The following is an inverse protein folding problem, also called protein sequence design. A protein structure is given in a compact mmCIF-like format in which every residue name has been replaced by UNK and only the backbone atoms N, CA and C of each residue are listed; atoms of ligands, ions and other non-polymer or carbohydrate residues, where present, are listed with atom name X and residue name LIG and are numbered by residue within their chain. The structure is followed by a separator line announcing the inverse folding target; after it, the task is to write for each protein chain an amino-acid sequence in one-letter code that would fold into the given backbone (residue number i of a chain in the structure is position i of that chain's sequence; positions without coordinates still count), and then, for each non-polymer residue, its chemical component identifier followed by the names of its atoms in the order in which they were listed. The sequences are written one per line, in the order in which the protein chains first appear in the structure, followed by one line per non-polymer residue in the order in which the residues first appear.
data_IF_407710374763
#
_entry.id   IF_407710374763
#
_cell.length_a   1.000
_cell.length_b   1.000
_cell.length_c   1.000
_cell.angle_alpha   90.00
_cell.angle_beta   90.00
_cell.angle_gamma   90.00
#
_symmetry.space_group_name_H-M   'P 1'
#
loop_
_entity.id
_entity.type
_entity.pdbx_description
1 polymer ?
#
# COMPACT_ATOMS: atom_id res chain seq x y z
N UNK A 1 6.03 -4.18 -1.86
CA UNK A 1 5.48 -5.20 -1.25
C UNK A 1 6.39 -6.05 -0.46
N UNK A 2 7.00 -6.99 -0.67
CA UNK A 2 7.99 -8.03 -0.41
C UNK A 2 9.12 -7.19 0.86
N UNK A 3 9.87 -6.39 0.30
CA UNK A 3 10.20 -5.46 2.10
C UNK A 3 9.83 -5.31 2.66
N UNK A 4 8.85 -4.47 2.73
CA UNK A 4 7.99 -4.14 3.79
C UNK A 4 7.31 -5.25 3.98
N UNK A 5 6.45 -5.95 3.95
CA UNK A 5 5.89 -7.42 4.57
C UNK A 5 6.82 -7.88 5.15
N UNK A 6 8.52 -7.93 4.55
CA UNK A 6 9.24 -9.03 5.96
C UNK A 6 9.64 -8.28 6.46
N UNK A 7 9.82 -6.67 6.11
CA UNK A 7 9.81 -5.93 7.95
C UNK A 7 8.90 -5.68 8.43
N UNK A 8 7.87 -6.22 8.24
CA UNK A 8 6.80 -6.19 9.45
C UNK A 8 5.41 -4.95 9.15
N UNK A 9 5.41 -4.59 7.81
CA UNK A 9 4.40 -3.82 7.52
C UNK A 9 3.25 -4.19 7.00
N UNK A 10 2.58 -5.30 8.22
CA UNK A 10 1.42 -6.20 7.89
C UNK A 10 1.27 -5.91 9.74
N UNK A 11 -0.21 -5.39 10.31
CA UNK A 11 -0.72 -5.27 11.44
C UNK A 11 -0.22 -6.38 12.14
N UNK A 12 -0.72 -7.13 11.47
CA UNK A 12 -0.56 -8.90 12.57
C UNK A 12 0.98 -9.20 12.99
N UNK A 13 1.63 -8.67 12.00
CA UNK A 13 3.46 -9.27 12.36
C UNK A 13 4.63 -8.44 12.44
N UNK A 14 5.50 -8.75 13.00
CA UNK A 14 6.21 -8.44 13.37
C UNK A 14 7.49 -8.86 12.22
N UNK A 15 8.47 -8.49 12.20
CA UNK A 15 9.79 -9.05 11.06
C UNK A 15 9.93 -9.68 10.77
N UNK A 16 10.29 -10.47 9.81
CA UNK A 16 10.60 -11.47 9.20
C UNK A 16 9.09 -12.67 9.46
N UNK A 17 8.17 -12.11 8.96
CA UNK A 17 6.59 -12.86 8.93
C UNK A 17 6.56 -13.39 10.37
N UNK A 18 6.82 -12.78 11.65
CA UNK A 18 6.21 -13.13 13.08
C UNK A 18 5.18 -12.71 13.63
N UNK A 19 4.04 -13.53 13.64
CA UNK A 19 3.22 -12.92 14.28
C UNK A 19 3.01 -12.19 15.91
N UNK A 20 2.90 -11.17 15.97
CA UNK A 20 2.39 -10.19 17.45
C UNK A 20 1.62 -11.13 18.96
N UNK A 21 0.62 -12.20 17.97
CA UNK A 21 0.62 -12.56 19.32
C UNK A 21 0.68 -14.22 19.77
N UNK A 22 2.33 -14.44 18.85
CA UNK A 22 2.60 -15.68 19.28
C UNK A 22 3.74 -15.04 20.81
N UNK A 23 3.68 -15.60 21.64
CA UNK A 23 4.56 -15.81 23.13
C UNK A 23 6.13 -15.42 22.81
N UNK A 24 6.66 -16.47 21.92
CA UNK A 24 7.52 -16.71 21.59
C UNK A 24 8.01 -15.20 21.23
N UNK A 25 7.43 -15.05 19.94
CA UNK A 25 8.07 -14.03 19.11
C UNK A 25 7.92 -12.52 19.67
N UNK A 26 6.74 -12.18 20.85
CA UNK A 26 5.92 -11.18 21.07
C UNK A 26 7.46 -10.62 22.66
N UNK A 27 7.60 -11.24 23.31
CA UNK A 27 9.05 -11.63 24.32
C UNK A 27 10.42 -11.61 23.90
N UNK A 28 10.51 -11.51 22.33
CA UNK A 28 11.91 -11.64 22.21
C UNK A 28 12.63 -10.02 21.22
N UNK A 29 10.61 -9.56 20.68
CA UNK A 29 10.37 -7.89 19.82
C UNK A 29 10.64 -7.04 21.26
N UNK A 30 9.71 -7.73 22.52
CA UNK A 30 10.01 -6.12 24.00
C UNK A 30 11.54 -5.98 24.16
N UNK A 31 12.20 -7.53 24.56
CA UNK A 31 13.40 -7.65 24.80
C UNK A 31 14.63 -7.01 23.41
N UNK A 32 14.35 -7.20 22.79
CA UNK A 32 15.18 -6.46 21.49
C UNK A 32 15.46 -5.18 21.64
N UNK A 33 13.78 -4.75 21.95
CA UNK A 33 13.61 -3.23 21.63
C UNK A 33 13.29 -2.54 22.83
N UNK A 34 13.75 -3.13 23.95
CA UNK A 34 13.27 -2.87 25.12
C UNK A 34 12.52 -2.26 25.54
N UNK A 35 11.39 -2.37 24.92
CA UNK A 35 9.47 -1.57 25.12
C UNK A 35 8.79 -2.91 25.21
N UNK A 36 7.87 -2.61 26.23
CA UNK A 36 6.47 -3.05 26.16
C UNK A 36 5.55 -2.78 24.69
N UNK A 37 5.10 -4.30 23.87
CA UNK A 37 4.41 -3.88 22.56
C UNK A 37 3.01 -4.69 23.14
N UNK A 38 2.50 -4.14 22.02
CA UNK A 38 0.95 -4.77 22.01
C UNK A 38 0.72 -5.72 21.41
N UNK A 39 0.62 -7.12 22.07
CA UNK A 39 -0.06 -8.47 21.36
C UNK A 39 -1.03 -8.65 20.51
N UNK A 40 -2.17 -8.07 20.44
CA UNK A 40 -2.94 -7.48 19.44
C UNK A 40 -2.48 -7.15 18.24
N UNK A 41 -3.61 -8.45 17.02
CA UNK A 41 -3.20 -7.54 15.62
C UNK A 41 -3.38 -6.11 15.54
N UNK A 42 -2.76 -5.51 14.83
CA UNK A 42 -3.65 -3.90 14.24
C UNK A 42 -4.80 -4.18 13.74
N UNK A 43 -5.05 -3.05 12.94
CA UNK A 43 -6.37 -2.74 11.89
C UNK A 43 -5.90 -2.79 10.79
N UNK A 44 -6.21 -3.69 9.79
CA UNK A 44 -5.94 -3.31 7.92
C UNK A 44 -6.53 -2.04 7.94
N UNK A 45 -6.14 -1.42 6.51
CA UNK A 45 -6.55 0.03 5.38
C UNK A 45 -7.99 -0.17 5.92
N UNK A 46 -9.05 -1.42 5.55
CA UNK A 46 -10.01 -1.21 5.22
C UNK A 46 -10.80 -0.69 6.25
N UNK A 47 -10.41 -1.61 7.43
CA UNK A 47 -10.72 -1.37 9.14
C UNK A 47 -10.40 -0.46 9.62
N UNK A 48 -9.78 0.79 9.19
CA UNK A 48 -8.88 1.92 9.73
C UNK A 48 -10.13 2.87 9.32
N UNK A 49 -10.27 2.47 7.63
CA UNK A 49 -11.38 3.99 7.77
C UNK A 49 -12.97 3.69 8.31
N UNK A 50 -13.14 2.20 8.32
CA UNK A 50 -14.11 1.88 9.17
C UNK A 50 -14.02 2.52 10.67
N UNK A 51 -13.15 2.40 11.02
CA UNK A 51 -12.51 3.02 12.50
C UNK A 51 -12.37 4.46 12.69
N UNK A 52 -12.28 4.81 11.70
CA UNK A 52 -12.22 6.63 11.77
C UNK A 52 -13.75 7.15 11.81
N UNK A 53 -14.48 6.72 10.88
CA UNK A 53 -15.92 6.97 11.49
C UNK A 53 -17.02 6.07 12.46
N UNK A 54 -16.43 5.36 13.26
CA UNK A 54 -16.59 4.90 14.30
C UNK A 54 -17.49 5.89 15.54
N UNK A 55 -18.51 5.78 16.52
CA UNK A 55 -18.94 6.62 17.07
C UNK A 55 -18.00 6.98 18.54
N UNK A 56 -17.79 8.19 19.03
CA UNK A 56 -17.05 8.32 19.78
C UNK A 56 -17.27 7.66 21.17
N UNK A 57 -17.93 6.62 21.57
CA UNK A 57 -18.02 5.42 22.95
C UNK A 57 -16.84 4.57 22.17
N UNK A 58 -16.61 3.99 20.94
CA UNK A 58 -15.88 3.23 20.37
C UNK A 58 -14.62 3.47 21.25
N UNK A 59 -14.38 2.07 21.79
CA UNK A 59 -12.66 3.10 21.86
C UNK A 59 -11.56 2.49 21.14
N UNK A 60 -12.10 2.14 20.06
CA UNK A 60 -11.36 1.59 19.14
C UNK A 60 -11.36 2.98 18.05
N UNK A 61 -12.11 3.50 17.98
CA UNK A 61 -11.85 4.90 17.19
C UNK A 61 -11.09 5.38 17.20
N UNK A 62 -10.83 5.82 15.27
CA UNK A 62 -9.35 6.05 15.18
C UNK A 62 -9.23 7.91 14.63
N UNK A 63 -8.81 8.28 15.22
CA UNK A 63 -8.98 10.20 15.86
C UNK A 63 -7.55 10.42 14.70
N UNK A 64 -6.49 9.82 14.74
CA UNK A 64 -5.67 10.70 13.75
C UNK A 64 -4.69 9.63 12.94
N UNK A 65 -4.07 10.09 12.01
CA UNK A 65 -3.41 8.99 10.67
C UNK A 65 -2.31 9.34 10.76
N UNK A 66 -1.22 8.74 10.27
CA UNK A 66 0.28 8.81 9.28
C UNK A 66 0.52 8.18 8.35
N UNK A 67 0.26 8.79 7.55
CA UNK A 67 0.15 7.97 6.29
C UNK A 67 1.51 7.78 5.25
N UNK A 68 1.87 7.59 5.06
CA UNK A 68 3.62 7.11 4.70
C UNK A 68 3.48 6.38 3.03
N UNK A 69 3.65 7.41 1.92
CA UNK A 69 4.08 7.02 0.86
C UNK A 69 2.30 6.14 -0.13
N UNK A 70 1.48 6.34 0.56
CA UNK A 70 0.42 5.56 0.05
C UNK A 70 -0.65 6.74 -0.23
N UNK A 71 -2.10 6.30 -1.34
CA UNK A 71 -3.05 7.37 -1.81
C UNK A 71 -4.14 6.68 -1.79
N UNK A 72 -4.90 6.26 -0.56
CA UNK A 72 -6.23 5.29 -0.11
C UNK A 72 -7.03 6.15 -0.86
N UNK A 73 -7.17 7.66 -0.64
CA UNK A 73 -7.93 8.25 -1.67
C UNK A 73 -8.22 8.13 -3.20
N UNK A 74 -7.49 7.46 -3.46
CA UNK A 74 -7.71 6.50 -4.87
C UNK A 74 -7.32 4.98 -4.81
N UNK A 75 -6.07 5.10 -4.08
CA UNK A 75 -6.57 3.47 -4.22
C UNK A 75 -7.54 2.61 -3.59
N UNK A 76 -7.80 2.43 -2.43
CA UNK A 76 -9.05 2.26 -1.62
C UNK A 76 -10.31 1.64 -2.21
N UNK A 77 -11.13 0.71 -1.87
CA UNK A 77 -12.50 0.39 -2.49
C UNK A 77 -13.61 1.93 -2.06
N UNK A 78 -14.46 1.80 -2.53
CA UNK A 78 -15.68 2.27 -1.96
C UNK A 78 -14.69 3.81 -2.12
N UNK A 79 -14.54 4.77 -2.64
CA UNK A 79 -13.76 6.07 -2.81
C UNK A 79 -14.31 6.87 -1.83
N UNK A 80 -15.66 6.88 -2.18
CA UNK A 80 -16.87 7.73 -1.00
C UNK A 80 -16.74 7.43 0.35
N UNK A 81 -16.98 6.77 1.02
CA UNK A 81 -16.65 6.18 2.09
C UNK A 81 -15.02 6.54 2.41
N UNK A 82 -13.94 6.22 2.16
CA UNK A 82 -12.83 6.45 2.15
C UNK A 82 -12.62 7.30 2.61
N UNK A 83 -12.90 8.58 1.40
CA UNK A 83 -12.37 9.85 1.42
C UNK A 83 -13.35 10.50 2.37
N UNK A 84 -14.56 10.26 2.81
CA UNK A 84 -14.98 10.66 3.99
C UNK A 84 -14.32 10.08 5.21
N UNK A 85 -13.90 9.13 5.28
CA UNK A 85 -13.09 8.58 6.61
C UNK A 85 -11.79 9.39 6.90
N UNK A 86 -11.26 9.66 5.66
CA UNK A 86 -9.80 10.46 5.44
C UNK A 86 -10.52 12.35 6.06
N UNK A 87 -11.59 12.68 5.93
CA UNK A 87 -11.83 14.17 6.04
C UNK A 87 -12.71 14.04 7.41
N UNK A 88 -13.01 13.17 8.15
CA UNK A 88 -13.51 13.04 9.39
C UNK A 88 -12.34 13.05 10.77
N UNK A 89 -11.19 12.12 10.35
CA UNK A 89 -10.06 12.49 11.18
C UNK A 89 -9.95 13.83 11.87
N UNK A 90 -9.99 14.07 13.22
CA UNK A 90 -9.07 15.16 14.17
C UNK A 90 -7.64 15.33 13.50
N UNK A 91 -6.85 14.59 12.76
CA UNK A 91 -5.94 14.79 12.76
C UNK A 91 -4.91 14.15 11.51
N UNK A 92 -4.52 14.30 10.19
CA UNK A 92 -4.17 13.40 9.17
C UNK A 92 -2.83 14.76 8.67
N UNK A 93 -1.71 13.71 9.19
CA UNK A 93 -0.36 13.57 8.58
C UNK A 93 -0.18 13.14 7.32
N UNK A 94 0.11 13.32 6.18
CA UNK A 94 0.51 12.52 5.24
C UNK A 94 2.49 12.62 4.80
N UNK A 95 2.83 11.84 4.58
CA UNK A 95 4.16 12.08 4.43
C UNK A 95 4.65 11.42 2.77
N UNK A 96 4.42 12.33 1.71
CA UNK A 96 4.24 11.91 0.19
C UNK A 96 5.18 12.73 -0.64
N UNK A 97 5.91 12.45 -2.08
CA UNK A 97 6.84 12.53 -2.80
C UNK A 97 5.94 13.72 -3.61
N UNK A 98 4.71 13.81 -3.56
CA UNK A 98 3.85 14.66 -4.38
C UNK A 98 2.69 15.19 -3.68
N UNK A 99 1.65 16.09 -4.22
CA UNK A 99 0.36 16.63 -3.60
C UNK A 99 -0.56 15.44 -4.47
N UNK A 100 -0.90 14.24 -3.62
CA UNK A 100 -1.51 13.48 -3.90
C UNK A 100 -3.11 13.71 -3.36
N UNK A 101 -3.81 12.92 -3.88
CA UNK A 101 -5.40 12.63 -3.53
C UNK A 101 -5.90 12.67 -1.93
N UNK A 102 -5.02 11.86 -1.60
CA UNK A 102 -4.69 11.78 0.08
C UNK A 102 -3.88 12.80 0.81
N UNK A 103 -2.79 13.65 0.28
CA UNK A 103 -2.36 14.90 0.57
C UNK A 103 -3.30 16.11 0.75
N UNK A 104 -4.51 16.48 -0.23
CA UNK A 104 -5.23 17.03 -0.45
C UNK A 104 -6.16 16.94 0.92
N UNK A 105 -6.35 16.17 1.78
CA UNK A 105 -6.93 15.92 2.45
C UNK A 105 -6.52 15.83 3.81
N UNK A 106 -4.89 15.93 3.75
CA UNK A 106 -4.11 16.37 5.06
C UNK A 106 -4.44 17.83 5.91
N UNK A 107 -3.70 17.69 7.02
CA UNK A 107 -3.92 18.61 7.81
C UNK A 107 -2.47 19.04 7.85
N UNK A 108 -1.61 18.22 7.85
CA UNK A 108 0.01 18.11 7.39
C UNK A 108 0.50 17.35 6.45
N UNK A 109 1.33 18.21 5.22
CA UNK A 109 1.91 17.43 4.95
C UNK A 109 2.97 17.64 4.72
N UNK A 110 4.13 16.39 4.89
CA UNK A 110 5.94 16.42 5.09
C UNK A 110 6.85 15.88 3.80
N UNK A 111 6.80 16.24 2.98
CA UNK A 111 7.40 16.22 1.90
C UNK A 111 8.59 15.69 1.77
N UNK A 112 8.84 14.00 0.87
CA UNK A 112 9.74 13.20 1.39
C UNK A 112 10.43 12.83 0.39
N UNK A 113 11.22 12.53 0.00
CA UNK A 113 12.58 12.11 -0.96
C UNK A 113 11.85 10.84 -2.15
N UNK A 114 12.02 11.04 -3.25
CA UNK A 114 11.72 10.17 -4.19
C UNK A 114 13.09 8.99 -3.96
N UNK A 115 12.65 7.91 -5.07
CA UNK A 115 13.88 6.82 -5.25
C UNK A 115 14.82 7.43 -5.46
N UNK A 116 15.60 8.30 -5.93
CA UNK A 116 16.59 8.64 -7.18
C UNK A 116 17.46 9.36 -5.93
N UNK A 117 16.43 10.22 -4.57
CA UNK A 117 17.10 11.11 -3.81
C UNK A 117 17.42 10.51 -2.65
N UNK A 118 17.76 9.41 -2.47
CA UNK A 118 17.93 8.50 -1.01
C UNK A 118 18.36 7.40 -1.35
N UNK A 119 19.26 6.65 -0.18
CA UNK A 119 20.07 5.61 -0.35
C UNK A 119 19.55 4.50 0.48
N UNK A 120 19.37 3.04 0.60
CA UNK A 120 18.41 2.15 0.92
C UNK A 120 18.27 1.06 0.17
N UNK A 121 17.42 -0.01 0.45
CA UNK A 121 17.47 -1.07 0.42
C UNK A 121 15.81 -1.13 0.00
N UNK A 122 15.36 -2.13 -1.49
CA UNK A 122 14.53 -2.62 -2.00
C UNK A 122 14.55 -4.53 -1.99
N UNK A 123 13.30 -4.79 -1.58
CA UNK A 123 13.05 -6.34 -1.75
C UNK A 123 12.21 -6.78 -3.07
N UNK A 124 12.91 -7.28 -4.08
CA UNK A 124 11.90 -7.54 -5.30
C UNK A 124 11.13 -8.92 -5.16
N UNK A 125 10.40 -9.32 -5.95
CA UNK A 125 9.32 -10.51 -6.31
C UNK A 125 10.09 -11.82 -5.77
N UNK A 126 11.44 -11.69 -6.56
CA UNK A 126 12.46 -13.12 -6.22
C UNK A 126 13.56 -13.39 -5.25
N UNK A 127 12.76 -12.20 -4.13
CA UNK A 127 13.83 -12.36 -2.84
C UNK A 127 14.91 -11.96 -2.85
N UNK A 128 14.95 -10.55 -3.68
CA UNK A 128 16.95 -10.34 -4.25
C UNK A 128 16.96 -8.68 -3.09
N UNK A 129 17.05 -8.50 -2.01
CA UNK A 129 17.60 -7.48 -1.21
C UNK A 129 18.80 -6.28 -2.28
N UNK A 130 18.19 -5.42 -2.66
CA UNK A 130 19.03 -4.57 -3.48
C UNK A 130 19.27 -3.36 -3.43
N UNK A 131 20.46 -2.87 -3.72
CA UNK A 131 20.75 -1.68 -2.88
C UNK A 131 20.98 -0.14 -3.98
N UNK A 132 19.92 0.78 -3.45
CA UNK A 132 19.62 1.80 -3.76
C UNK A 132 20.81 2.89 -3.44
N UNK A 133 21.14 3.81 -4.10
CA UNK A 133 22.05 5.06 -3.77
C UNK A 133 21.54 5.91 -4.54
N UNK A 134 21.59 6.93 -3.82
CA UNK A 134 21.01 8.56 -3.94
C UNK A 134 22.13 8.95 -5.52
N UNK A 135 20.95 9.37 -6.25
CA UNK A 135 22.16 9.89 -7.68
C UNK A 135 21.65 11.13 -7.95
N UNK A 136 20.63 12.14 -7.39
CA UNK A 136 20.44 13.11 -7.18
C UNK A 136 20.06 13.64 -5.98
N UNK A 137 19.86 15.37 -5.33
CA UNK A 137 19.59 15.79 -4.31
C UNK A 137 18.07 16.23 -4.15
N UNK A 138 17.53 16.04 -3.51
CA UNK A 138 16.19 16.18 -3.07
C UNK A 138 15.52 17.65 -3.56
N UNK A 139 14.20 17.25 -4.10
CA UNK A 139 13.80 18.96 -4.87
C UNK A 139 13.60 19.60 -3.33
N UNK A 140 13.88 21.35 -3.21
CA UNK A 140 13.92 21.87 -1.94
C UNK A 140 13.39 21.61 -1.05
N UNK A 141 12.68 21.31 -0.07
CA UNK A 141 13.10 21.10 1.43
C UNK A 141 12.58 19.64 1.74
N UNK A 142 12.15 19.01 0.54
CA UNK A 142 12.16 17.32 0.65
C UNK A 142 13.15 16.66 1.65
N UNK A 143 12.74 15.86 2.56
CA UNK A 143 13.73 15.16 3.77
C UNK A 143 13.37 13.60 3.10
N UNK A 144 14.49 12.56 3.66
CA UNK A 144 14.63 11.19 3.37
C UNK A 144 13.32 10.71 4.49
N UNK A 145 12.89 9.78 4.04
CA UNK A 145 11.97 9.74 4.76
C UNK A 145 11.79 9.00 6.07
N UNK A 146 13.55 8.30 6.45
CA UNK A 146 13.49 8.05 7.66
C UNK A 146 14.40 9.24 8.36
N UNK A 147 14.82 10.39 7.47
CA UNK A 147 15.06 11.56 8.68
C UNK A 147 13.70 11.62 9.16
N UNK A 148 12.49 11.97 8.47
CA UNK A 148 11.54 12.82 9.03
C UNK A 148 11.17 11.16 10.30
N UNK A 149 10.87 10.19 10.24
CA UNK A 149 10.63 9.48 11.16
C UNK A 149 11.16 9.39 12.34
N UNK A 150 12.87 9.56 12.23
CA UNK A 150 13.84 9.90 13.48
C UNK A 150 13.69 11.27 13.96
N UNK A 151 12.87 12.17 13.48
CA UNK A 151 12.45 13.61 13.91
C UNK A 151 11.15 13.57 14.53
N UNK A 152 10.40 12.68 13.74
CA UNK A 152 9.61 12.77 14.70
C UNK A 152 9.33 11.85 16.15
N UNK A 153 10.02 11.14 16.18
CA UNK A 153 10.51 10.05 16.99
C UNK A 153 10.92 10.80 18.48
N UNK A 154 12.12 11.89 18.01
CA UNK A 154 12.72 12.80 18.73
C UNK A 154 11.78 13.98 19.57
N UNK A 155 10.66 13.98 18.35
CA UNK A 155 9.85 15.13 19.38
C UNK A 155 8.46 14.34 20.27
N UNK A 156 8.03 13.38 19.39
CA UNK A 156 7.08 12.78 20.17
C UNK A 156 7.57 11.96 21.24
N UNK A 157 8.45 11.62 21.50
CA UNK A 157 9.39 10.91 22.58
C UNK A 157 8.91 11.71 24.02
N UNK A 158 9.20 12.90 24.39
CA UNK A 158 9.00 13.55 25.85
C UNK A 158 7.31 13.30 26.16
N UNK A 159 6.13 13.24 24.92
CA UNK A 159 4.94 13.29 25.01
C UNK A 159 4.46 11.72 25.26
N UNK A 160 5.61 10.81 24.67
CA UNK A 160 4.96 9.36 24.70
C UNK A 160 4.14 9.33 25.39
N UNK A 161 2.70 8.19 25.41
CA UNK A 161 2.16 7.00 26.52
C UNK A 161 3.46 6.32 27.09
N UNK A 162 3.76 7.04 28.64
CA UNK A 162 4.23 5.63 29.14
C UNK A 162 3.81 4.26 29.11
N UNK A 163 4.30 3.32 28.88
CA UNK A 163 3.64 2.28 28.84
C UNK A 163 3.38 1.70 30.31
N UNK A 164 2.44 0.78 30.51
CA UNK A 164 2.40 0.25 32.09
C UNK A 164 2.40 1.63 32.91
N UNK A 165 0.95 2.25 33.10
CA UNK A 165 0.23 2.57 34.68
C UNK A 165 0.10 0.75 35.53
N UNK A 166 0.93 0.33 35.77
CA UNK A 166 0.69 -0.79 36.71
C UNK A 166 1.88 -1.69 36.95
N UNK A 167 2.62 -1.04 38.35
CA UNK A 167 3.56 -1.58 39.31
C UNK A 167 4.38 -3.06 39.05
N UNK A 168 5.46 -3.02 38.71
CA UNK A 168 6.84 -3.35 39.05
C UNK A 168 7.57 -3.43 38.47
N UNK A 169 9.30 -3.05 39.26
CA UNK A 169 9.90 -3.66 39.20
C UNK A 169 11.18 -3.61 38.42
N UNK A 170 11.12 -3.32 36.97
CA UNK A 170 12.21 -3.95 35.69
C UNK A 170 12.68 -1.96 35.53
N UNK A 171 14.03 -2.11 35.08
CA UNK A 171 14.55 -0.67 34.74
C UNK A 171 14.08 -0.19 33.95
N UNK A 172 12.93 1.04 34.26
CA UNK A 172 12.00 1.82 33.22
C UNK A 172 13.61 2.42 32.09
N UNK A 173 13.02 2.33 31.06
CA UNK A 173 14.15 3.32 29.88
C UNK A 173 12.92 4.50 29.69
N UNK A 174 13.79 5.18 30.63
CA UNK A 174 13.08 6.33 31.11
C UNK A 174 13.60 7.68 29.70
N UNK A 175 12.12 7.43 29.24
CA UNK A 175 11.46 8.96 28.09
C UNK A 175 11.13 8.20 26.93
N UNK A 176 10.67 8.24 25.69
CA UNK A 176 10.24 8.50 24.64
C UNK A 176 10.81 7.75 23.57
N UNK A 177 10.58 7.67 22.55
CA UNK A 177 10.94 7.30 21.21
C UNK A 177 12.19 7.80 20.75
N UNK A 178 13.74 6.92 21.31
CA UNK A 178 15.20 7.75 21.08
C UNK A 178 15.24 6.65 19.79
N UNK A 179 14.79 6.95 18.48
CA UNK A 179 15.31 6.48 17.76
C UNK A 179 16.34 7.57 17.05
N UNK A 180 17.46 7.12 17.39
CA UNK A 180 18.58 8.21 16.86
C UNK A 180 19.83 7.12 16.33
N UNK A 181 19.50 6.52 14.84
CA UNK A 181 20.50 6.08 13.92
C UNK A 181 21.19 6.95 13.51
N UNK A 182 22.95 6.82 13.75
CA UNK A 182 23.57 8.06 13.56
C UNK A 182 24.28 7.30 12.29
N UNK A 183 24.87 7.96 10.99
CA UNK A 183 25.70 7.81 10.10
C UNK A 183 25.30 8.34 8.83
N UNK A 184 25.82 7.85 7.55
CA UNK A 184 25.75 8.47 6.65
C UNK A 184 24.31 7.80 5.84
N UNK A 185 23.39 9.30 4.73
CA UNK A 185 22.27 8.91 4.91
C UNK A 185 21.16 8.59 5.64
N UNK A 186 21.22 9.57 7.31
CA UNK A 186 20.14 9.26 8.23
C UNK A 186 20.16 8.07 8.80
N UNK A 187 21.51 7.09 8.98
CA UNK A 187 21.53 6.27 9.49
C UNK A 187 21.30 4.77 8.86
N UNK A 188 21.17 4.99 7.81
CA UNK A 188 20.61 3.83 6.87
C UNK A 188 21.15 2.39 6.90
N UNK A 189 22.43 2.85 7.33
CA UNK A 189 23.19 1.57 7.93
C UNK A 189 23.10 0.58 8.97
N UNK A 190 22.93 1.82 9.67
CA UNK A 190 22.16 0.91 11.61
C UNK A 190 20.96 0.31 11.34
N UNK A 191 20.26 1.12 10.51
CA UNK A 191 19.04 0.41 10.82
C UNK A 191 18.56 -0.72 9.84
N UNK A 192 19.15 -1.04 8.36
CA UNK A 192 19.36 -2.22 7.79
C UNK A 192 20.15 -3.52 9.16
N UNK A 193 21.14 -2.90 9.78
CA UNK A 193 21.82 -3.97 10.81
C UNK A 193 20.75 -4.34 11.67
N UNK A 194 19.90 -3.41 12.10
CA UNK A 194 19.07 -3.69 13.60
C UNK A 194 17.51 -4.96 12.57
N UNK A 195 17.54 -4.30 11.10
CA UNK A 195 16.58 -5.57 10.02
C UNK A 195 17.29 -6.59 10.69
N UNK A 196 18.34 -6.67 9.84
CA UNK A 196 19.18 -7.66 9.66
C UNK A 196 19.25 -8.96 10.98
N UNK A 197 19.15 -8.21 12.19
CA UNK A 197 19.00 -8.91 13.58
C UNK A 197 17.46 -9.54 14.30
N UNK A 198 16.89 -8.43 13.84
CA UNK A 198 15.16 -8.80 13.87
C UNK A 198 14.86 -9.92 12.24
N UNK A 199 15.40 -9.69 11.63
CA UNK A 199 15.30 -10.60 10.49
C UNK A 199 16.28 -11.90 10.56
N UNK A 200 17.19 -12.39 11.15
CA UNK A 200 18.54 -13.25 11.35
C UNK A 200 17.83 -14.50 10.69
N UNK A 201 17.03 -15.06 10.51
CA UNK A 201 16.53 -16.44 9.67
C UNK A 201 16.24 -16.23 8.53
N UNK A 202 16.21 -15.15 7.67
CA UNK A 202 15.97 -14.65 6.13
C UNK A 202 17.31 -14.04 6.04
N UNK A 203 17.99 -12.79 6.58
CA UNK A 203 18.62 -12.03 6.20
C UNK A 203 20.25 -12.04 6.78
N UNK A 204 20.26 -12.56 7.69
CA UNK A 204 21.71 -13.05 8.70
C UNK A 204 22.79 -12.49 7.84
N UNK A 205 23.05 -13.14 7.01
CA UNK A 205 24.57 -13.19 6.26
C UNK A 205 24.65 -12.49 4.87
N UNK A 206 23.13 -11.16 4.99
CA UNK A 206 23.58 -10.17 4.03
C UNK A 206 23.85 -8.86 4.83
N UNK A 207 24.87 -8.23 5.28
CA UNK A 207 25.65 -7.16 5.47
C UNK A 207 25.51 -6.10 5.01
N UNK A 208 25.36 -4.61 5.37
CA UNK A 208 25.62 -3.83 4.40
C UNK A 208 26.67 -3.44 4.01
N UNK A 209 27.65 -4.27 4.52
CA UNK A 209 29.13 -4.50 3.14
C UNK A 209 29.41 -4.68 1.75
N UNK A 210 28.41 -6.17 2.39
CA UNK A 210 28.31 -7.04 1.33
C UNK A 210 27.21 -6.60 0.38
N UNK A 211 25.87 -5.76 0.64
CA UNK A 211 25.33 -4.97 -0.10
C UNK A 211 25.66 -3.92 -1.07
N UNK A 212 27.02 -3.25 -0.52
CA UNK A 212 27.81 -2.48 -1.03
C UNK A 212 28.63 -2.73 -1.94
N UNK A 213 29.31 -3.89 -2.05
CA UNK A 213 30.00 -5.06 -2.86
C UNK A 213 29.44 -5.60 -4.06
N UNK A 214 28.13 -6.13 -3.17
CA UNK A 214 27.61 -7.00 -4.55
C UNK A 214 26.62 -6.68 -5.14
N UNK A 215 25.64 -5.56 -4.84
CA UNK A 215 24.20 -4.16 -4.74
C UNK A 215 23.41 -5.35 -4.82
N UNK A 216 23.55 -6.80 -4.91
CA UNK A 216 22.27 -7.40 -4.42
C UNK A 216 22.48 -8.92 -4.28
N UNK A 217 21.64 -9.15 -3.24
CA UNK A 217 21.86 -10.72 -2.59
C UNK A 217 20.65 -11.26 -2.80
N UNK A 218 20.57 -12.48 -2.96
CA UNK A 218 18.88 -13.15 -3.09
C UNK A 218 18.66 -13.72 -1.17
N UNK A 219 17.36 -13.55 -0.54
CA UNK A 219 17.51 -13.94 0.41
C UNK A 219 16.47 -15.69 0.43
N UNK A 220 16.49 -16.30 1.15
CA UNK A 220 17.04 -16.70 2.41
C UNK A 220 18.63 -16.50 2.52
N UNK A 221 19.61 -16.26 3.24
CA UNK A 221 20.90 -15.71 3.18
C UNK A 221 21.28 -15.88 4.94
N UNK A 222 21.84 -16.86 5.71
CA UNK A 222 22.07 -16.69 6.78
C UNK A 222 23.32 -16.63 7.23
N UNK A 223 24.24 -16.68 6.35
CA UNK A 223 25.95 -16.56 6.83
C UNK A 223 26.88 -15.83 5.62
N UNK A 224 27.66 -15.31 5.94
CA UNK A 224 28.26 -14.58 5.17
C UNK A 224 28.91 -15.42 3.56
N UNK A 225 29.04 -16.38 3.79
CA UNK A 225 29.69 -17.35 2.50
C UNK A 225 28.32 -18.18 2.01
N UNK A 226 26.86 -17.79 2.51
CA UNK A 226 25.87 -18.40 2.15
C UNK A 226 25.70 -17.22 1.09
N UNK A 227 25.72 -17.56 -0.33
CA UNK A 227 25.51 -16.95 -1.83
C UNK A 227 23.95 -16.29 -1.87
N UNK A 228 23.39 -17.17 -1.25
CA UNK A 228 21.70 -16.68 -1.39
C UNK A 228 21.07 -17.93 -2.18
N UNK A 229 19.70 -17.93 -1.37
CA UNK A 229 18.88 -18.87 -1.92
C UNK A 229 17.88 -18.77 -2.78
N UNK A 230 18.26 -19.23 -4.50
CA UNK A 230 17.17 -18.45 -5.01
C UNK A 230 15.79 -19.56 -5.33
N UNK A 231 16.06 -21.16 -4.84
CA UNK A 231 14.42 -21.49 -4.94
C UNK A 231 14.63 -21.83 -3.33
N UNK A 232 13.39 -21.62 -2.67
CA UNK A 232 13.42 -22.29 -1.39
C UNK A 232 12.70 -23.34 -1.44
N UNK A 233 12.01 -24.41 -0.07
CA UNK A 233 11.34 -25.46 -0.09
C UNK A 233 11.98 -26.71 -0.69
N UNK A 234 13.12 -26.58 -0.51
CA UNK A 234 14.03 -27.55 -1.91
C UNK A 234 14.17 -29.13 -1.15
N UNK A 235 14.19 -28.87 0.29
CA UNK A 235 14.44 -30.32 1.08
C UNK A 235 13.02 -30.81 1.55
N UNK A 236 12.67 -29.22 2.56
CA UNK A 236 11.14 -29.08 3.78
C UNK A 236 10.72 -28.16 3.46
N UNK A 237 9.10 -28.05 3.76
CA UNK A 237 8.18 -27.05 4.07
C UNK A 237 8.25 -26.15 5.37
N UNK A 238 8.18 -25.29 5.32
CA UNK A 238 7.88 -24.67 6.55
C UNK A 238 7.21 -24.68 7.86
N UNK A 239 6.35 -26.14 7.85
CA UNK A 239 5.53 -26.60 9.14
C UNK A 239 6.23 -27.47 9.42
N UNK A 240 5.75 -27.87 11.00
CA UNK A 240 6.20 -29.02 12.03
C UNK A 240 6.74 -30.17 11.33
N UNK A 241 6.07 -30.35 10.55
CA UNK A 241 6.30 -32.11 10.12
C UNK A 241 7.02 -32.03 8.56
N UNK A 242 7.65 -30.71 8.33
CA UNK A 242 8.05 -30.18 7.14
C UNK A 242 7.34 -30.82 6.10
N UNK A 243 6.18 -31.18 5.86
CA UNK A 243 4.95 -31.15 4.50
C UNK A 243 4.30 -30.36 4.22
N UNK A 244 4.12 -30.69 2.43
CA UNK A 244 3.21 -29.64 2.23
C UNK A 244 1.69 -30.01 2.69
N UNK A 245 0.60 -28.95 3.05
CA UNK A 245 -0.42 -29.18 3.56
C UNK A 245 -1.33 -28.49 2.37
N UNK A 246 -1.91 -29.90 1.81
CA UNK A 246 -2.80 -29.94 0.81
C UNK A 246 -4.58 -29.82 1.29
N UNK A 247 -5.45 -28.56 0.92
CA UNK A 247 -6.53 -27.40 1.05
C UNK A 247 -7.48 -27.98 0.40
N UNK A 248 -8.44 -28.53 0.04
CA UNK A 248 -9.80 -28.58 -0.63
C UNK A 248 -10.28 -27.23 -0.67
N UNK A 249 -10.61 -26.71 -1.72
CA UNK A 249 -11.67 -25.21 -1.66
C UNK A 249 -12.67 -25.08 -2.68
N UNK A 250 -14.11 -24.87 -1.89
CA UNK A 250 -14.91 -25.01 -2.53
C UNK A 250 -15.27 -23.32 -3.32
N UNK A 251 -16.00 -23.24 -4.49
CA UNK A 251 -16.19 -22.33 -5.24
C UNK A 251 -17.68 -21.48 -4.29
N UNK A 252 -16.88 -20.57 -4.09
CA UNK A 252 -18.46 -19.60 -3.91
C UNK A 252 -18.47 -18.64 -4.50
N UNK A 253 -19.69 -18.04 -4.70
CA UNK A 253 -19.89 -16.49 -5.72
C UNK A 253 -19.49 -15.40 -4.60
N UNK A 254 -19.27 -14.45 -5.52
CA UNK A 254 -18.67 -12.88 -5.30
C UNK A 254 -19.48 -12.52 -4.59
N UNK A 255 -19.24 -11.34 -3.79
CA UNK A 255 -19.92 -10.87 -2.21
C UNK A 255 -21.46 -9.64 -3.56
N UNK A 256 -21.02 -9.40 -4.91
CA UNK A 256 -22.28 -8.26 -5.85
C UNK A 256 -21.73 -8.65 -6.70
N UNK A 257 -23.17 -9.60 -6.86
CA UNK A 257 -23.53 -10.14 -8.64
C UNK A 257 -24.01 -8.97 -9.27
N UNK A 258 -24.10 -9.22 -10.67
CA UNK A 258 -24.75 -8.46 -11.51
C UNK A 258 -26.56 -9.19 -11.53
N UNK A 259 -27.25 -8.02 -11.11
CA UNK A 259 -29.21 -8.17 -11.34
C UNK A 259 -29.50 -7.16 -12.59
N UNK A 260 -30.81 -7.26 -12.46
CA UNK A 260 -31.84 -6.23 -13.75
C UNK A 260 -31.22 -4.83 -13.65
N UNK A 261 -30.44 -4.07 -13.20
CA UNK A 261 -30.23 -2.87 -12.64
C UNK A 261 -28.76 -2.54 -13.00
N UNK A 262 -27.71 -3.26 -12.57
CA UNK A 262 -26.19 -3.42 -12.80
C UNK A 262 -25.95 -4.70 -13.50
N UNK A 263 -26.72 -4.79 -14.83
CA UNK A 263 -26.49 -6.30 -15.38
C UNK A 263 -24.90 -6.00 -15.88
N UNK A 264 -24.10 -5.75 -15.86
CA UNK A 264 -22.52 -5.68 -16.26
C UNK A 264 -21.42 -6.38 -15.20
N UNK A 265 -20.43 -7.17 -15.04
CA UNK A 265 -19.15 -7.27 -14.12
C UNK A 265 -18.06 -6.04 -14.46
N UNK A 266 -17.65 -5.06 -13.37
CA UNK A 266 -16.43 -4.40 -13.56
C UNK A 266 -15.50 -5.13 -13.21
N UNK A 267 -14.16 -5.11 -13.97
CA UNK A 267 -13.05 -5.56 -13.28
C UNK A 267 -12.04 -4.47 -13.60
N UNK A 268 -11.70 -3.94 -12.43
CA UNK A 268 -10.73 -3.00 -12.34
C UNK A 268 -9.14 -3.67 -12.41
N UNK A 269 -7.89 -2.93 -13.07
CA UNK A 269 -6.91 -3.58 -13.36
C UNK A 269 -5.49 -2.44 -13.66
N UNK A 270 -4.51 -3.28 -13.98
CA UNK A 270 -3.36 -1.93 -14.69
C UNK A 270 -3.24 -2.31 -16.54
N UNK A 271 -2.34 -1.13 -16.37
CA UNK A 271 -2.26 -1.00 -17.36
C UNK A 271 -0.29 -0.68 -17.53
N UNK A 272 0.21 -0.76 -18.73
CA UNK A 272 1.35 -0.91 -19.33
C UNK A 272 1.89 0.62 -18.71
N UNK A 273 1.76 1.47 -18.95
CA UNK A 273 2.24 3.26 -19.46
C UNK A 273 2.31 3.45 -17.75
N UNK A 274 0.92 3.66 -16.90
CA UNK A 274 0.98 3.71 -15.73
C UNK A 274 0.89 2.76 -14.34
N UNK A 275 1.69 3.05 -13.26
CA UNK A 275 1.30 2.48 -12.44
C UNK A 275 0.67 2.68 -11.77
N UNK A 276 -0.12 1.97 -10.51
CA UNK A 276 -0.86 2.21 -9.54
C UNK A 276 -2.30 3.50 -9.84
N UNK A 277 -1.71 4.43 -8.65
CA UNK A 277 -2.70 5.70 -8.99
C UNK A 277 -2.09 6.49 -9.42
N UNK A 278 -1.38 6.54 -10.58
CA UNK A 278 -0.44 7.17 -11.64
C UNK A 278 0.01 8.31 -10.97
N UNK A 279 0.77 8.61 -9.66
CA UNK A 279 1.28 9.58 -9.06
C UNK A 279 2.42 10.39 -9.77
N UNK A 280 3.09 9.37 -10.09
CA UNK A 280 4.10 9.12 -10.76
C UNK A 280 3.94 9.42 -12.18
N UNK A 281 3.95 8.48 -13.00
CA UNK A 281 3.74 7.81 -14.38
C UNK A 281 2.76 8.78 -15.12
N UNK A 282 1.82 9.44 -14.53
CA UNK A 282 0.99 10.58 -14.84
C UNK A 282 1.79 12.01 -14.87
N UNK A 283 2.97 11.92 -14.06
CA UNK A 283 3.51 13.38 -14.74
C UNK A 283 5.18 12.92 -14.98
N UNK A 284 5.10 11.99 -15.80
CA UNK A 284 5.96 11.77 -16.92
C UNK A 284 5.42 12.06 -18.40
N UNK A 285 6.14 13.16 -19.18
CA UNK A 285 5.50 13.21 -20.35
C UNK A 285 5.66 12.10 -21.58
N UNK A 286 6.41 11.75 -20.90
CA UNK A 286 6.79 10.52 -22.14
C UNK A 286 5.31 9.12 -21.88
N UNK A 287 5.27 9.40 -21.09
CA UNK A 287 4.46 8.18 -20.51
C UNK A 287 2.74 8.33 -20.57
N UNK A 288 3.08 9.79 -19.98
CA UNK A 288 0.95 10.67 -20.34
C UNK A 288 0.98 10.50 -21.94
N UNK A 289 1.62 10.98 -22.29
CA UNK A 289 1.50 11.05 -23.76
C UNK A 289 1.00 9.97 -24.28
N UNK A 290 1.45 9.13 -24.14
CA UNK A 290 1.10 7.30 -24.86
C UNK A 290 -0.26 7.11 -24.59
N UNK A 291 -0.81 7.21 -23.30
CA UNK A 291 -2.00 6.93 -22.53
C UNK A 291 -2.29 7.92 -21.66
N UNK A 292 -3.21 9.18 -22.17
CA UNK A 292 -3.29 10.20 -21.56
C UNK A 292 -4.42 10.23 -20.78
N UNK A 293 -5.77 9.86 -21.61
CA UNK A 293 -6.97 9.38 -21.35
C UNK A 293 -7.58 8.18 -20.87
N UNK A 294 -8.02 8.37 -19.67
CA UNK A 294 -9.37 7.45 -18.79
C UNK A 294 -10.06 6.49 -19.89
N UNK A 295 -9.63 5.02 -19.99
CA UNK A 295 -10.22 4.42 -20.66
C UNK A 295 -11.24 3.15 -20.06
N UNK A 296 -12.48 3.03 -20.71
CA UNK A 296 -13.56 1.42 -20.01
C UNK A 296 -13.31 0.28 -21.27
N UNK A 297 -12.75 -0.64 -21.52
CA UNK A 297 -12.58 -1.82 -22.23
C UNK A 297 -13.98 -2.46 -21.90
N UNK A 298 -14.79 -2.43 -23.57
CA UNK A 298 -15.89 -3.46 -23.64
C UNK A 298 -15.73 -4.01 -24.97
N UNK A 299 -16.62 -5.31 -25.09
CA UNK A 299 -16.24 -6.19 -26.62
C UNK A 299 -16.91 -5.06 -27.31
N UNK A 300 -17.41 -5.91 -28.78
CA UNK A 300 -17.48 -5.46 -29.88
C UNK A 300 -19.12 -5.38 -29.76
N UNK A 301 -19.99 -6.13 -29.26
CA UNK A 301 -20.83 -6.83 -29.21
C UNK A 301 -21.71 -6.13 -27.96
N UNK A 302 -20.92 -5.51 -26.79
CA UNK A 302 -21.65 -4.88 -25.58
C UNK A 302 -21.47 -3.53 -26.62
N UNK A 303 -20.84 -2.66 -27.49
CA UNK A 303 -20.86 -1.59 -27.53
C UNK A 303 -22.07 -1.49 -28.91
N UNK A 304 -22.09 -2.65 -29.12
CA UNK A 304 -23.22 -2.30 -30.34
C UNK A 304 -24.65 -2.79 -29.93
N UNK A 305 -24.96 -3.42 -28.68
CA UNK A 305 -25.87 -3.53 -27.74
C UNK A 305 -26.36 -1.76 -27.18
N UNK A 306 -25.32 -1.58 -26.56
CA UNK A 306 -25.32 -0.07 -26.19
C UNK A 306 -25.40 1.34 -27.06
N UNK A 307 -25.48 0.64 -28.63
CA UNK A 307 -25.42 1.99 -29.30
C UNK A 307 -24.19 2.92 -29.62
N UNK A 308 -22.74 2.53 -29.03
CA UNK A 308 -21.78 3.51 -28.95
C UNK A 308 -20.34 3.19 -29.63
N UNK A 309 -19.85 4.11 -30.20
CA UNK A 309 -18.88 3.41 -30.94
C UNK A 309 -17.39 3.45 -29.92
N UNK A 310 -15.83 2.96 -30.13
CA UNK A 310 -14.96 3.49 -29.12
C UNK A 310 -14.35 5.17 -29.77
N UNK A 311 -14.05 5.58 -28.92
CA UNK A 311 -13.97 6.89 -28.22
C UNK A 311 -15.27 7.79 -27.85
N UNK A 312 -16.42 7.01 -27.73
CA UNK A 312 -17.33 7.39 -27.47
C UNK A 312 -17.32 7.59 -26.05
N UNK A 313 -18.19 8.68 -25.49
CA UNK A 313 -18.49 8.33 -23.83
C UNK A 313 -19.66 7.65 -23.27
N UNK A 314 -19.18 6.84 -22.25
CA UNK A 314 -20.11 6.04 -21.35
C UNK A 314 -20.13 6.81 -19.87
N UNK A 315 -21.08 6.06 -19.35
CA UNK A 315 -21.14 6.27 -17.64
C UNK A 315 -21.56 4.61 -17.21
N UNK A 316 -20.01 5.02 -16.05
CA UNK A 316 -20.43 3.56 -15.51
C UNK A 316 -20.83 3.86 -14.56
N UNK A 317 -22.18 3.05 -13.81
CA UNK A 317 -22.23 3.63 -12.66
C UNK A 317 -22.57 2.06 -11.88
N UNK A 318 -21.80 2.40 -10.71
CA UNK A 318 -22.39 0.96 -9.19
C UNK A 318 -23.44 1.66 -8.02
N UNK A 319 -23.55 1.11 -7.47
CA UNK A 319 -24.58 1.39 -5.81
C UNK A 319 -23.93 2.20 -5.11
N UNK A 320 -22.67 2.70 -5.87
CA UNK A 320 -21.63 3.42 -4.17
C UNK A 320 -21.35 5.01 -5.56
N UNK A 321 -21.09 4.78 -6.89
CA UNK A 321 -20.75 5.82 -7.75
C UNK A 321 -21.20 5.97 -8.99
N UNK A 322 -20.41 6.90 -9.48
CA UNK A 322 -20.55 6.64 -11.33
C UNK A 322 -19.11 7.54 -11.47
N UNK A 323 -18.75 6.93 -13.35
CA UNK A 323 -17.42 7.69 -13.79
C UNK A 323 -18.26 7.77 -15.18
N UNK A 324 -17.56 8.90 -15.54
CA UNK A 324 -18.18 9.37 -16.78
C UNK A 324 -16.42 9.52 -17.86
N UNK A 325 -16.30 8.12 -18.62
CA UNK A 325 -15.03 7.88 -18.90
C UNK A 325 -15.21 7.61 -21.06
N UNK A 326 -14.48 7.64 -21.68
CA UNK A 326 -14.18 7.22 -22.95
C UNK A 326 -14.06 6.13 -22.85
N UNK A 327 -14.56 5.06 -24.49
CA UNK A 327 -15.10 3.53 -24.53
C UNK A 327 -13.56 3.03 -25.18
N UNK A 328 -13.47 2.17 -24.97
CA UNK A 328 -12.33 1.14 -25.90
C UNK A 328 -12.31 -0.10 -26.19
N UNK A 329 -12.61 -0.22 -27.46
CA UNK A 329 -12.82 -1.57 -27.94
C UNK A 329 -12.07 -2.92 -27.90
N UNK A 330 -11.96 -3.60 -27.48
CA UNK A 330 -11.39 -4.71 -26.78
C UNK A 330 -12.22 -5.82 -27.02
N UNK A 331 -12.05 -6.84 -28.22
CA UNK A 331 -12.84 -7.94 -28.21
C UNK A 331 -12.10 -9.12 -27.18
N UNK A 332 -10.99 -8.98 -26.69
CA UNK A 332 -10.68 -9.49 -25.68
C UNK A 332 -11.33 -9.78 -24.09
N UNK A 333 -12.24 -8.81 -24.11
CA UNK A 333 -13.17 -8.42 -22.76
C UNK A 333 -14.44 -9.39 -23.10
N UNK A 334 -14.58 -10.31 -22.19
CA UNK A 334 -16.11 -11.17 -22.24
C UNK A 334 -16.99 -10.52 -22.29
N UNK A 335 -18.53 -10.88 -22.96
CA UNK A 335 -19.43 -10.12 -23.12
C UNK A 335 -20.03 -9.46 -21.80
N UNK A 336 -20.54 -8.88 -21.28
CA UNK A 336 -21.04 -8.15 -20.16
C UNK A 336 -19.82 -7.94 -19.07
N UNK A 337 -18.89 -8.03 -19.46
CA UNK A 337 -17.94 -7.49 -18.73
C UNK A 337 -17.36 -6.08 -18.85
N UNK A 338 -16.74 -4.97 -17.96
CA UNK A 338 -15.95 -3.78 -18.18
C UNK A 338 -14.77 -3.65 -17.65
N UNK A 339 -13.42 -3.37 -18.10
CA UNK A 339 -12.45 -3.46 -17.36
C UNK A 339 -11.92 -1.60 -17.48
N UNK A 340 -11.94 -1.45 -15.74
CA UNK A 340 -11.40 0.28 -16.23
C UNK A 340 -9.87 -0.24 -14.95
N UNK A 341 -8.64 0.48 -15.69
CA UNK A 341 -7.50 0.83 -15.32
C UNK A 341 -7.95 1.94 -14.01
N UNK A 342 -6.86 1.65 -12.82
CA UNK A 342 -7.14 2.64 -11.74
C UNK A 342 -6.06 3.65 -11.27
N UNK A 343 -5.70 4.45 -12.62
CA UNK A 343 -4.68 5.30 -12.65
C UNK A 343 -5.11 6.80 -12.97
N UNK A 344 -6.49 6.93 -13.24
CA UNK A 344 -6.87 8.43 -13.47
C UNK A 344 -7.84 8.64 -12.16
N UNK A 345 -7.31 9.64 -11.42
CA UNK A 345 -8.14 10.32 -10.28
C UNK A 345 -9.47 11.14 -11.20
N UNK A 346 -9.45 12.01 -12.39
CA UNK A 346 -10.91 11.92 -13.16
C UNK A 346 -11.50 10.89 -13.47
N UNK A 347 -11.53 9.99 -13.37
CA UNK A 347 -12.03 8.59 -13.60
C UNK A 347 -11.62 7.39 -12.37
N UNK A 348 -11.86 7.69 -11.35
CA UNK A 348 -11.36 6.86 -10.32
C UNK A 348 -12.40 5.49 -10.23
N UNK A 349 -11.93 4.89 -10.67
CA UNK A 349 -12.56 3.17 -11.37
C UNK A 349 -13.07 2.73 -9.57
N UNK A 350 -12.55 3.70 -8.37
CA UNK A 350 -12.54 3.24 -7.34
C UNK A 350 -13.81 3.36 -6.52
N UNK A 351 -13.96 4.62 -7.27
CA UNK A 351 -15.53 5.20 -6.83
C UNK A 351 -16.74 3.78 -7.07
N UNK A 352 -16.01 3.12 -7.95
CA UNK A 352 -17.59 2.18 -8.30
C UNK A 352 -17.34 0.63 -7.53
N UNK A 353 -15.98 0.46 -6.63
CA UNK A 353 -16.01 -0.88 -6.49
C UNK A 353 -16.69 -1.15 -5.19
N UNK A 354 -16.90 -2.32 -4.40
CA UNK A 354 -17.62 -3.21 -3.69
C UNK A 354 -15.83 -2.86 -2.48
N UNK A 355 -16.41 -2.48 -1.26
CA UNK A 355 -15.48 -2.51 0.40
C UNK A 355 -15.91 -4.02 1.00
N UNK A 356 -16.19 -5.18 0.47
CA UNK A 356 -16.17 -6.87 1.08
C UNK A 356 -14.90 -7.10 0.81
N UNK A 357 -14.68 -7.80 1.87
CA UNK A 357 -13.40 -8.33 2.22
C UNK A 357 -13.26 -9.70 1.92
N UNK A 358 -12.56 -10.72 1.48
CA UNK A 358 -11.77 -11.56 1.51
C UNK A 358 -12.19 -11.94 3.21
N UNK A 359 -12.30 -13.25 3.54
CA UNK A 359 -12.60 -13.18 5.12
C UNK A 359 -11.28 -13.36 5.80
N UNK A 360 -10.07 -13.77 5.49
CA UNK A 360 -9.01 -14.29 6.17
C UNK A 360 -7.47 -12.99 5.96
N UNK A 361 -7.43 -12.79 4.39
CA UNK A 361 -6.25 -11.64 3.95
C UNK A 361 -7.13 -10.67 4.08
N UNK A 362 -8.66 -10.29 4.52
CA UNK A 362 -9.23 -8.77 4.93
C UNK A 362 -8.35 -7.78 3.26
N UNK A 363 -8.56 -8.03 1.56
CA UNK A 363 -8.32 -8.10 0.91
C UNK A 363 -9.71 -7.75 -0.08
N UNK A 364 -10.14 -6.09 -0.38
CA UNK A 364 -11.24 -6.23 -0.86
C UNK A 364 -11.50 -6.45 -2.50
N UNK A 365 -12.53 -6.99 -3.14
CA UNK A 365 -13.15 -7.34 -3.96
C UNK A 365 -13.18 -6.43 -5.52
N UNK A 366 -11.72 -6.35 -5.69
CA UNK A 366 -11.33 -4.97 -6.65
C UNK A 366 -12.01 -5.78 -7.95
N UNK A 367 -12.37 -7.60 -8.02
CA UNK A 367 -11.82 -7.72 -9.60
C UNK A 367 -13.31 -8.12 -9.73
N UNK A 368 -14.54 -7.74 -8.89
CA UNK A 368 -16.01 -8.30 -9.47
C UNK A 368 -16.95 -7.33 -8.64
N UNK A 369 -17.54 -6.23 -9.28
CA UNK A 369 -18.13 -5.80 -8.66
C UNK A 369 -19.88 -5.47 -9.68
N UNK A 370 -20.62 -5.26 -9.73
CA UNK A 370 -21.68 -5.05 -10.45
C UNK A 370 -22.73 -3.72 -10.93
N UNK A 371 -22.05 -3.36 -12.20
CA UNK A 371 -22.18 -1.90 -12.64
C UNK A 371 -23.43 -1.95 -13.91
N UNK A 372 -23.82 -0.90 -14.08
CA UNK A 372 -24.62 -0.41 -15.12
C UNK A 372 -23.78 0.33 -16.19
N UNK A 373 -24.11 0.31 -17.76
CA UNK A 373 -23.33 1.29 -18.55
C UNK A 373 -24.58 1.82 -19.10
N UNK A 374 -24.11 3.09 -19.43
CA UNK A 374 -24.99 3.55 -20.31
C UNK A 374 -24.32 4.92 -21.21
N UNK A 375 -24.91 5.10 -22.31
CA UNK A 375 -24.22 5.78 -23.27
C UNK A 375 -24.51 7.27 -22.84
N UNK A 376 -23.17 7.86 -23.14
CA UNK A 376 -23.32 9.67 -22.90
C UNK A 376 -22.72 9.53 -21.09
N UNK A 377 -22.68 10.94 -20.92
CA UNK A 377 -21.96 11.33 -19.46
C UNK A 377 -21.00 12.63 -20.22
N UNK A 378 -20.32 13.40 -18.87
CA UNK A 378 -19.76 14.53 -18.77
C UNK A 378 -17.65 13.89 -18.41
N UNK A 379 -17.07 13.45 -18.82
CA UNK A 379 -16.17 13.72 -18.48
C UNK A 379 -15.73 14.47 -18.03
N UNK A 380 -14.95 14.23 -16.92
CA UNK A 380 -14.12 15.44 -16.07
C UNK A 380 -13.46 16.03 -16.90
N UNK A 381 -13.24 17.86 -16.76
CA UNK A 381 -12.71 18.74 -17.53
C UNK A 381 -11.35 18.92 -17.51
N UNK A 382 -10.28 17.98 -16.72
CA UNK A 382 -9.14 18.39 -15.96
C UNK A 382 -8.58 16.62 -16.18
N UNK A 383 -7.76 16.70 -17.00
CA UNK A 383 -6.95 15.24 -17.04
C UNK A 383 -5.56 15.52 -16.91
N UNK A 384 -5.16 14.66 -16.45
CA UNK A 384 -3.81 14.75 -15.69
C UNK A 384 -3.43 15.49 -14.81
N UNK A 385 -1.92 15.21 -14.62
CA UNK A 385 -1.46 16.43 -13.68
C UNK A 385 -0.23 17.52 -14.26
N UNK A 386 -0.73 18.05 -15.70
CA UNK A 386 -0.06 18.67 -16.39
C UNK A 386 -0.78 19.95 -16.20
N UNK A 387 0.14 20.62 -17.26
CA UNK A 387 0.03 22.42 -17.09
C UNK A 387 -1.72 23.29 -17.02
N UNK A 388 -2.49 22.23 -17.29
CA UNK A 388 -3.79 22.64 -17.52
C UNK A 388 -4.68 22.11 -15.97
N UNK A 389 -3.97 21.68 -15.25
CA UNK A 389 -4.54 21.27 -13.48
C UNK A 389 -4.26 22.17 -12.21
N UNK A 390 -3.38 23.57 -12.58
CA UNK A 390 -3.20 24.52 -12.26
C UNK A 390 -3.55 25.86 -13.00
N UNK A 391 -4.91 26.27 -13.18
CA UNK A 391 -4.95 27.54 -13.89
C UNK A 391 -6.17 27.64 -12.59
#
# INVERSE_FOLDING_TARGET
VQGASDAGLIPMMFPNYQRVDQPGAHAWFENFWASELDERPGYTVVEIMHKALAPDTDPHKIRGMYIMGENPAMSDPDLNHARHALASLEHLVVQDIFMTETAWLADVVLPATAWPEKTGTVSNTDRMVQLGRQAIDPPGDARADLWIIQQLGRRLGPHAPRAGSGDAGLPQAAGGLHWEYAGEHHGVAAVYEEMRQAMHAAIAGISWERLQRESSVTYPCLDARDPGQPTVFVDRFPTADGRVRLVPADIIPADERPDADYPFVLITGRQLEHWHTGSMTRRSEVLDAIEPVATASLCGADLQALGVSAGDVITVRSRRGQVAIHVRRDDGTPRGAVFIPFAYYEAAANLLTNAALDPVGKIPEFKYCAVAVMAGGVPHAIVGYGKAAVA
#
